data_IF_803766001457
#
_entry.id   IF_803766001457
#
_cell.length_a   1.000
_cell.length_b   1.000
_cell.length_c   1.000
_cell.angle_alpha   90.00
_cell.angle_beta   90.00
_cell.angle_gamma   90.00
#
_symmetry.space_group_name_H-M   'P 1'
#
loop_
_entity.id
_entity.type
_entity.pdbx_description
1 polymer ?
#
# COMPACT_ATOMS: atom_id res chain seq x y z
N UNK A 1 10.79 -13.27 -9.60
CA UNK A 1 9.18 -12.60 -9.07
C UNK A 1 8.82 -11.96 -10.26
N UNK A 2 8.81 -10.70 -10.08
CA UNK A 2 8.73 -9.69 -11.69
C UNK A 2 8.43 -10.27 -13.00
N UNK A 3 9.16 -10.83 -13.77
CA UNK A 3 9.10 -11.90 -14.75
C UNK A 3 7.75 -13.08 -14.91
N UNK A 4 8.28 -13.75 -13.81
CA UNK A 4 7.74 -15.05 -14.01
C UNK A 4 5.89 -14.95 -13.87
N UNK A 5 5.60 -13.25 -13.11
CA UNK A 5 4.41 -13.52 -12.99
C UNK A 5 3.13 -12.29 -13.49
N UNK A 6 4.09 -12.02 -14.52
CA UNK A 6 3.58 -10.19 -15.15
C UNK A 6 3.58 -9.46 -14.45
N UNK A 7 4.29 -9.05 -13.23
CA UNK A 7 3.89 -8.21 -12.36
C UNK A 7 4.62 -6.36 -12.37
N UNK A 8 4.08 -6.04 -12.33
CA UNK A 8 4.36 -4.07 -12.45
C UNK A 8 5.55 -3.92 -11.21
N UNK A 9 5.46 -4.65 -10.12
CA UNK A 9 6.01 -4.47 -8.84
C UNK A 9 5.42 -5.43 -7.52
N UNK A 10 7.27 -5.76 -6.78
CA UNK A 10 6.63 -6.25 -5.81
C UNK A 10 7.14 -5.33 -4.32
N UNK A 11 6.68 -5.67 -3.42
CA UNK A 11 6.90 -4.75 -2.34
C UNK A 11 7.28 -6.11 -0.88
N UNK A 12 8.30 -5.54 -0.09
CA UNK A 12 8.40 -6.69 1.14
C UNK A 12 7.87 -6.81 2.27
N UNK A 13 7.77 -6.70 3.76
CA UNK A 13 7.19 -7.18 4.39
C UNK A 13 8.34 -6.09 5.65
N UNK A 14 7.20 -5.37 5.85
CA UNK A 14 7.88 -4.25 7.17
C UNK A 14 7.58 -4.35 8.05
N UNK A 15 8.48 -4.25 9.08
CA UNK A 15 8.51 -5.18 10.63
C UNK A 15 8.79 -3.76 11.45
N UNK A 16 7.80 -3.59 12.50
CA UNK A 16 8.45 -2.64 13.61
C UNK A 16 10.04 -2.73 14.04
N UNK A 17 10.79 -1.66 14.73
CA UNK A 17 12.02 -1.20 15.37
C UNK A 17 11.74 -1.40 16.74
N UNK A 18 12.86 -1.17 17.14
CA UNK A 18 12.49 -0.91 18.86
C UNK A 18 12.03 0.63 19.41
N UNK A 19 12.36 1.50 18.63
CA UNK A 19 11.75 2.64 18.30
C UNK A 19 10.34 2.63 17.87
N UNK A 20 10.06 1.88 17.89
CA UNK A 20 8.25 1.70 17.31
C UNK A 20 7.58 2.18 18.19
N UNK A 21 6.66 3.52 17.94
CA UNK A 21 5.53 3.48 18.90
C UNK A 21 4.41 2.19 18.81
N UNK A 22 3.76 1.88 19.81
CA UNK A 22 3.20 0.99 19.88
C UNK A 22 1.62 0.99 18.52
N UNK A 23 1.60 2.22 18.38
CA UNK A 23 0.56 2.20 16.93
C UNK A 23 0.80 2.25 15.76
N UNK A 24 2.40 2.48 15.50
CA UNK A 24 2.80 1.99 14.39
C UNK A 24 3.80 0.59 14.33
N UNK A 25 3.52 0.26 15.39
CA UNK A 25 4.20 -1.48 15.52
C UNK A 25 3.17 -2.19 14.81
N UNK A 26 1.84 -2.04 15.53
CA UNK A 26 0.21 -2.49 15.48
C UNK A 26 -0.09 -2.46 14.00
N UNK A 27 0.11 -1.49 13.72
CA UNK A 27 -0.01 -1.17 11.70
C UNK A 27 0.73 -1.64 11.42
N UNK A 28 2.42 -2.10 11.43
CA UNK A 28 2.99 -2.90 10.62
C UNK A 28 2.94 -4.27 11.01
N UNK A 29 2.45 -4.83 12.32
CA UNK A 29 1.81 -5.84 12.49
C UNK A 29 0.72 -6.39 11.53
N UNK A 30 0.07 -6.27 11.75
CA UNK A 30 -1.52 -6.07 10.94
C UNK A 30 -1.59 -5.88 9.75
N UNK A 31 -0.77 -4.62 8.98
CA UNK A 31 -1.25 -5.00 7.44
C UNK A 31 -0.17 -5.80 6.63
N UNK A 32 1.29 -6.11 7.02
CA UNK A 32 2.33 -6.77 7.17
C UNK A 32 2.42 -8.26 7.12
N UNK A 33 1.31 -8.85 6.69
CA UNK A 33 1.47 -10.78 7.12
C UNK A 33 2.68 -11.55 6.57
N UNK A 34 2.17 -12.61 6.86
CA UNK A 34 3.42 -13.64 6.47
C UNK A 34 2.92 -14.71 5.42
N UNK A 35 2.61 -14.39 4.73
CA UNK A 35 1.97 -15.25 3.18
C UNK A 35 2.00 -13.95 2.13
N UNK A 36 2.56 -14.83 0.90
CA UNK A 36 2.31 -14.05 -0.49
C UNK A 36 1.12 -13.36 -1.02
N UNK A 37 0.72 -12.56 -1.41
CA UNK A 37 -0.27 -12.40 -1.98
C UNK A 37 0.18 -11.68 -3.17
N UNK A 38 -0.62 -12.26 -4.21
CA UNK A 38 -0.75 -11.66 -5.84
C UNK A 38 -1.75 -11.06 -6.04
N UNK A 39 -1.68 -9.67 -6.16
CA UNK A 39 -2.88 -8.52 -6.60
C UNK A 39 -3.25 -8.85 -7.76
N UNK A 40 -4.47 -9.01 -8.08
CA UNK A 40 -5.09 -8.87 -9.31
C UNK A 40 -5.84 -7.46 -9.54
N UNK A 41 -6.97 -7.62 -8.56
CA UNK A 41 -7.43 -6.14 -8.30
C UNK A 41 -7.31 -5.77 -6.87
N UNK A 42 -7.83 -4.51 -6.66
CA UNK A 42 -7.68 -4.04 -5.29
C UNK A 42 -6.09 -4.28 -4.89
N UNK A 43 -5.27 -3.94 -5.44
CA UNK A 43 -3.68 -4.10 -4.90
C UNK A 43 -3.30 -3.02 -3.28
N UNK A 44 -3.06 -3.38 -2.22
CA UNK A 44 -2.55 -2.88 -1.38
C UNK A 44 -0.65 -3.11 -1.71
N UNK A 45 -0.33 -1.51 -1.94
CA UNK A 45 0.89 -1.54 -2.42
C UNK A 45 1.67 -0.54 -1.64
N UNK A 46 2.82 -0.38 -1.23
CA UNK A 46 3.65 0.53 -0.42
C UNK A 46 5.06 0.47 -0.45
N UNK A 47 5.39 1.28 -1.21
CA UNK A 47 6.71 1.47 -1.93
C UNK A 47 8.12 2.30 -1.48
N UNK A 48 7.94 2.28 0.27
CA UNK A 48 9.00 2.47 1.02
C UNK A 48 9.89 1.14 1.04
N UNK A 49 9.37 -0.13 0.47
CA UNK A 49 10.27 -0.92 0.35
C UNK A 49 9.67 -1.66 -0.62
N UNK A 50 9.88 -1.74 -2.18
CA UNK A 50 9.18 -2.21 -3.25
C UNK A 50 10.65 -2.35 -4.15
N UNK A 51 9.94 -3.01 -5.40
CA UNK A 51 11.02 -3.15 -6.81
C UNK A 51 9.91 -2.84 -7.79
N UNK A 52 10.13 -2.71 -8.55
CA UNK A 52 9.24 -1.75 -9.53
C UNK A 52 10.22 -1.94 -10.96
N UNK A 53 8.82 -2.95 -12.24
CA UNK A 53 9.24 -3.27 -13.28
C UNK A 53 9.24 -1.30 -14.15
N UNK A 54 10.49 -1.84 -14.57
CA UNK A 54 11.08 -0.25 -15.33
C UNK A 54 9.62 0.07 -16.43
N UNK A 55 9.74 -0.56 -17.09
CA UNK A 55 8.84 -0.22 -18.19
C UNK A 55 7.35 -0.19 -17.63
N UNK A 56 7.23 -0.98 -16.55
CA UNK A 56 5.52 -0.69 -16.18
C UNK A 56 5.25 0.97 -15.79
N UNK A 57 7.03 1.35 -15.36
CA UNK A 57 6.73 2.95 -14.37
C UNK A 57 6.85 3.59 -15.60
N UNK A 58 7.73 3.47 -16.76
CA UNK A 58 8.00 4.41 -17.88
C UNK A 58 6.84 4.59 -18.52
N UNK A 59 6.04 3.50 -18.54
CA UNK A 59 4.75 3.79 -19.19
C UNK A 59 3.44 4.86 -18.91
N UNK A 60 4.03 3.86 -16.93
CA UNK A 60 3.00 4.89 -16.26
C UNK A 60 3.28 5.36 -15.01
N UNK A 61 4.00 6.75 -14.92
CA UNK A 61 4.87 7.01 -13.24
C UNK A 61 3.87 7.72 -12.67
N UNK A 62 4.27 7.50 -11.12
CA UNK A 62 3.45 8.28 -10.23
C UNK A 62 2.66 9.35 -10.56
N UNK A 63 1.76 9.30 -10.25
CA UNK A 63 1.13 11.05 -10.20
C UNK A 63 1.11 11.54 -8.76
N UNK A 64 1.95 12.54 -8.51
CA UNK A 64 2.47 13.23 -7.80
C UNK A 64 1.45 14.25 -7.07
N UNK A 65 0.42 14.59 -7.82
CA UNK A 65 -1.18 15.41 -7.46
C UNK A 65 -1.48 14.69 -6.31
N UNK A 66 -1.48 12.81 -6.05
CA UNK A 66 -2.07 12.60 -5.31
C UNK A 66 -0.96 12.24 -4.05
N UNK A 67 -0.52 13.28 -3.30
CA UNK A 67 0.73 13.12 -2.20
C UNK A 67 0.06 12.44 -1.00
N UNK A 68 0.96 11.66 -0.70
CA UNK A 68 0.84 10.35 0.30
C UNK A 68 0.34 9.27 0.31
N UNK A 69 -0.32 8.92 -0.85
CA UNK A 69 -1.43 7.67 -1.56
C UNK A 69 -0.90 7.77 -3.22
N UNK A 70 0.39 8.24 -3.81
CA UNK A 70 0.46 8.20 -5.17
C UNK A 70 0.78 6.54 -5.47
N UNK A 71 1.15 5.78 -4.08
CA UNK A 71 2.03 4.63 -4.65
C UNK A 71 0.32 3.54 -4.58
N UNK A 72 -0.24 3.58 -3.93
CA UNK A 72 -1.67 3.04 -4.21
C UNK A 72 -2.59 3.73 -5.42
N UNK A 73 -2.73 5.10 -5.34
CA UNK A 73 -3.32 5.40 -6.89
C UNK A 73 -2.45 4.55 -8.34
N UNK A 74 -1.34 4.42 -8.02
CA UNK A 74 -0.40 3.57 -8.68
C UNK A 74 -0.53 2.27 -9.12
N UNK A 75 -0.25 1.69 -8.12
CA UNK A 75 -0.92 0.32 -8.24
C UNK A 75 -2.00 0.15 -8.67
N UNK A 76 -3.12 0.84 -7.83
CA UNK A 76 -4.59 0.27 -8.72
C UNK A 76 -4.72 0.66 -10.01
N UNK A 77 -3.88 1.72 -10.49
CA UNK A 77 -4.18 1.97 -12.15
C UNK A 77 -3.36 0.67 -12.90
N UNK A 78 -2.11 0.28 -13.05
CA UNK A 78 -1.59 -0.87 -13.00
C UNK A 78 -2.42 -2.14 -13.12
N UNK A 79 -3.21 -2.17 -11.78
CA UNK A 79 -3.79 -3.31 -11.42
C UNK A 79 -5.00 -3.44 -12.98
N UNK A 80 -5.76 -2.27 -12.92
CA UNK A 80 -6.76 -2.02 -14.11
C UNK A 80 -6.24 -2.32 -15.16
N UNK A 81 -4.62 -2.28 -15.65
CA UNK A 81 -4.26 -2.23 -17.08
C UNK A 81 -3.58 -3.94 -17.14
N UNK A 82 -4.48 -4.81 -16.38
CA UNK A 82 -3.86 -6.10 -15.98
C UNK A 82 -2.83 -6.60 -15.67
N UNK A 83 -1.64 -5.77 -15.44
CA UNK A 83 -0.13 -6.09 -14.40
C UNK A 83 -0.68 -6.55 -12.94
N UNK A 84 0.18 -7.15 -12.33
CA UNK A 84 0.01 -7.63 -10.86
C UNK A 84 1.24 -6.70 -10.05
N UNK A 85 0.34 -6.56 -9.13
CA UNK A 85 1.04 -6.44 -7.67
C UNK A 85 1.59 -7.92 -6.84
N UNK A 86 2.98 -8.02 -5.90
CA UNK A 86 3.21 -8.98 -5.59
C UNK A 86 3.39 -8.57 -3.97
N UNK A 87 3.10 -8.97 -2.82
CA UNK A 87 3.32 -9.04 -1.57
C UNK A 87 4.45 -10.15 -1.46
N UNK A 88 5.76 -10.19 -1.25
CA UNK A 88 6.39 -11.20 -0.71
C UNK A 88 6.79 -11.01 0.80
N UNK A 89 6.91 -11.62 1.60
CA UNK A 89 6.87 -11.76 3.37
C UNK A 89 8.46 -12.15 3.25
N UNK A 90 8.64 -12.98 2.67
CA UNK A 90 10.40 -13.51 3.27
C UNK A 90 11.22 -11.83 2.83
N UNK A 91 10.90 -11.19 1.97
CA UNK A 91 11.77 -9.71 1.88
C UNK A 91 11.61 -9.15 2.39
N UNK A 92 12.14 -8.63 3.75
CA UNK A 92 12.16 -8.38 5.16
C UNK A 92 12.77 -7.25 5.22
N UNK A 93 12.18 -5.94 5.78
CA UNK A 93 12.67 -4.50 6.43
C UNK A 93 12.83 -4.23 7.76
N UNK A 94 13.11 -3.46 8.60
CA UNK A 94 13.16 -2.40 9.19
C UNK A 94 12.74 -1.53 8.85
N UNK A 95 11.26 -1.02 9.67
CA UNK A 95 10.95 0.53 9.23
C UNK A 95 9.89 0.90 10.66
N UNK A 96 10.69 2.31 10.88
CA UNK A 96 10.01 2.70 12.40
C UNK A 96 8.41 2.74 12.55
N UNK A 97 8.34 3.86 11.36
CA UNK A 97 6.83 4.43 11.25
C UNK A 97 5.85 3.51 10.68
N UNK A 98 4.61 3.59 11.26
CA UNK A 98 3.86 2.43 10.65
C UNK A 98 2.89 4.04 9.67
N UNK A 99 2.05 3.19 9.31
CA UNK A 99 0.84 3.68 7.80
C UNK A 99 0.93 4.91 7.98
N UNK A 100 0.22 5.38 9.53
CA UNK A 100 0.05 6.95 10.03
C UNK A 100 1.52 7.87 10.37
N UNK A 101 2.25 7.51 10.42
CA UNK A 101 3.66 8.13 10.64
C UNK A 101 3.44 9.34 12.04
N UNK A 102 3.70 8.78 12.93
CA UNK A 102 3.95 9.47 13.61
C UNK A 102 2.35 10.68 14.57
N UNK A 103 1.26 9.86 14.82
CA UNK A 103 0.09 10.45 14.73
C UNK A 103 -0.42 12.14 14.27
N UNK A 104 0.25 12.50 13.29
CA UNK A 104 -0.53 13.46 12.70
C UNK A 104 -2.12 13.49 11.81
N UNK A 105 -2.94 13.45 13.20
CA UNK A 105 -4.00 13.32 12.61
C UNK A 105 -4.70 14.25 11.20
N UNK A 106 -3.86 15.28 10.92
CA UNK A 106 -4.17 16.04 9.77
C UNK A 106 -3.56 15.34 8.60
N UNK A 107 -2.33 14.43 8.53
CA UNK A 107 -2.47 13.60 7.32
C UNK A 107 -2.97 12.34 7.39
N UNK A 108 -3.58 11.90 8.78
CA UNK A 108 -4.31 10.95 8.68
C UNK A 108 -6.02 10.83 7.74
N UNK A 109 -6.14 12.09 8.37
CA UNK A 109 -7.56 12.99 7.80
C UNK A 109 -7.61 12.80 5.81
N UNK A 110 -6.09 13.60 5.37
CA UNK A 110 -6.09 13.38 4.05
C UNK A 110 -5.88 12.37 3.55
N UNK A 111 -5.43 11.54 3.78
CA UNK A 111 -5.14 10.12 3.21
C UNK A 111 -6.61 9.35 3.48
N UNK A 112 -7.60 9.39 4.27
CA UNK A 112 -8.81 9.01 4.89
C UNK A 112 -9.40 9.41 3.27
N UNK A 113 -9.33 11.02 3.32
CA UNK A 113 -10.01 11.22 2.44
C UNK A 113 -9.71 10.81 0.46
N UNK A 114 -8.17 10.99 0.65
CA UNK A 114 -7.53 10.32 -1.01
C UNK A 114 -8.15 9.06 -1.07
N UNK A 115 -8.23 8.15 -0.49
CA UNK A 115 -8.47 6.64 -0.08
C UNK A 115 -10.11 6.71 -0.75
N UNK A 116 -10.65 7.31 0.06
CA UNK A 116 -12.11 7.27 0.04
C UNK A 116 -12.10 8.19 -1.49
N UNK A 117 -11.57 8.99 -1.69
CA UNK A 117 -12.08 9.48 -3.29
C UNK A 117 -11.53 8.49 -4.40
N UNK A 118 -10.46 7.24 -3.71
CA UNK A 118 -9.75 6.21 -5.24
C UNK A 118 -10.59 5.30 -4.85
N UNK A 119 -11.77 5.16 -3.61
CA UNK A 119 -12.40 4.21 -4.00
C UNK A 119 -13.67 4.32 -4.15
N UNK A 120 -14.44 5.74 -4.28
CA UNK A 120 -15.69 6.01 -4.41
C UNK A 120 -16.57 5.11 -5.14
N UNK A 121 -16.10 4.85 -6.41
CA UNK A 121 -16.60 4.04 -7.52
C UNK A 121 -16.11 2.05 -7.36
N UNK A 122 -15.83 2.03 -6.18
CA UNK A 122 -16.00 0.56 -5.85
C UNK A 122 -17.02 0.27 -4.80
N UNK A 123 -17.92 -1.11 -5.33
CA UNK A 123 -18.48 -1.65 -4.26
C UNK A 123 -18.40 -2.37 -2.73
N UNK A 124 -17.43 -1.12 -2.69
CA UNK A 124 -16.50 -1.11 -1.47
C UNK A 124 -17.79 -0.44 -0.41
N UNK A 125 -18.77 -1.41 0.60
CA UNK A 125 -19.46 0.04 1.42
C UNK A 125 -18.16 0.14 2.73
N UNK A 126 -18.25 1.26 2.85
CA UNK A 126 -17.23 1.78 4.10
C UNK A 126 -17.97 1.70 5.19
N UNK A 127 -17.73 0.96 6.48
CA UNK A 127 -18.21 1.21 7.40
C UNK A 127 -18.71 2.51 8.38
N UNK A 128 -19.89 2.83 8.86
CA UNK A 128 -19.90 3.91 8.99
C UNK A 128 -19.57 4.23 10.43
N UNK A 129 -19.63 5.37 11.13
CA UNK A 129 -19.25 5.49 12.38
C UNK A 129 -19.67 4.42 13.26
N UNK A 130 -21.09 4.40 13.12
CA UNK A 130 -22.48 3.77 14.03
C UNK A 130 -21.91 2.07 13.83
N UNK A 131 -21.23 1.46 12.88
CA UNK A 131 -20.86 0.37 12.46
C UNK A 131 -19.24 0.09 12.90
N UNK A 132 -18.44 0.92 13.92
CA UNK A 132 -17.35 1.08 13.82
C UNK A 132 -17.32 0.93 15.83
N UNK A 133 -18.40 0.96 16.81
CA UNK A 133 -18.96 1.02 18.06
C UNK A 133 -19.06 -0.10 18.48
#
# INVERSE_FOLDING_TARGET
>A
VLHAYNAAAVYGRQIPTVNSNPVDTRDLVTVFGRERIVFENYPFFHNAFSLIDRSAWEDHPFNESHNGIEDRVWAREIALKGRKIIYEPDSVVFHEHGLNQGFSMDRALRVCKSLKDLHKDDIFIWPTFKECT
#
